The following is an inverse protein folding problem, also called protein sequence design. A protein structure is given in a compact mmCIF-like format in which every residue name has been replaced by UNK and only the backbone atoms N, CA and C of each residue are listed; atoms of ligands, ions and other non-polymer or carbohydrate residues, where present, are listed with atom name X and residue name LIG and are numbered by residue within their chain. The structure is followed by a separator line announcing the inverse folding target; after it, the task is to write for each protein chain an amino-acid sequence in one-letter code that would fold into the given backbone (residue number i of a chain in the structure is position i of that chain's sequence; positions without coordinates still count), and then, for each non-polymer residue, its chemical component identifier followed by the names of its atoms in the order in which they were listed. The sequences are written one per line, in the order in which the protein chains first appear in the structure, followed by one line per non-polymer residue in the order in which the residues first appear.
data_IF_450510322357
#
_entry.id   IF_450510322357
#
_cell.length_a   1.000
_cell.length_b   1.000
_cell.length_c   1.000
_cell.angle_alpha   90.00
_cell.angle_beta   90.00
_cell.angle_gamma   90.00
#
_symmetry.space_group_name_H-M   'P 1'
#
loop_
_entity.id
_entity.type
_entity.pdbx_description
1 polymer ?
#
# COMPACT_ATOMS: atom_id res chain seq x y z
N UNK A 1 6.39 13.00 -12.23
CA UNK A 1 6.23 11.55 -11.47
C UNK A 1 7.30 10.71 -11.56
N UNK A 2 8.03 10.40 -10.36
CA UNK A 2 8.84 9.61 -10.47
C UNK A 2 8.40 7.55 -10.49
N UNK A 3 9.01 6.97 -10.88
CA UNK A 3 8.95 5.27 -11.08
C UNK A 3 9.88 4.76 -10.36
N UNK A 4 9.69 4.00 -9.20
CA UNK A 4 10.32 2.54 -8.32
C UNK A 4 9.76 1.44 -8.63
N UNK A 5 10.75 0.48 -9.17
CA UNK A 5 10.88 -0.45 -8.77
C UNK A 5 10.57 -1.88 -7.79
N UNK A 6 9.68 -2.26 -7.13
CA UNK A 6 10.02 -3.25 -6.06
C UNK A 6 9.52 -4.56 -6.48
N UNK A 7 10.26 -5.38 -6.13
CA UNK A 7 10.58 -7.24 -5.95
C UNK A 7 9.50 -7.62 -5.32
N UNK A 8 8.80 -8.29 -5.81
CA UNK A 8 7.85 -9.40 -5.33
C UNK A 8 7.49 -10.42 -5.27
N UNK A 9 7.09 -11.41 -4.34
CA UNK A 9 6.78 -12.70 -4.30
C UNK A 9 5.42 -13.33 -5.22
N UNK A 10 5.73 -13.56 -6.31
CA UNK A 10 4.32 -13.62 -6.88
C UNK A 10 3.10 -14.05 -6.41
N UNK A 11 3.06 -14.80 -5.01
CA UNK A 11 2.30 -14.98 -4.47
C UNK A 11 1.20 -13.71 -3.76
N UNK A 12 2.17 -12.96 -3.42
CA UNK A 12 2.18 -11.74 -3.07
C UNK A 12 1.23 -10.69 -4.24
N UNK A 13 2.07 -10.60 -5.60
CA UNK A 13 1.36 -9.72 -6.34
C UNK A 13 0.14 -10.86 -6.85
N UNK A 14 0.09 -12.54 -6.68
CA UNK A 14 -1.25 -12.73 -6.99
C UNK A 14 -2.54 -12.40 -6.18
N UNK A 15 -2.15 -12.07 -4.65
CA UNK A 15 -2.77 -11.83 -4.08
C UNK A 15 -3.43 -10.29 -4.24
N UNK A 16 -2.65 -9.05 -4.49
CA UNK A 16 -2.75 -8.17 -4.97
C UNK A 16 -4.05 -7.77 -5.83
N UNK A 17 -3.67 -8.89 -6.97
CA UNK A 17 -4.69 -8.73 -8.04
C UNK A 17 -5.71 -9.13 -7.95
N UNK A 18 -5.80 -10.29 -7.12
CA UNK A 18 -7.47 -10.73 -6.81
C UNK A 18 -8.16 -9.58 -5.65
N UNK A 19 -7.53 -8.97 -5.44
CA UNK A 19 -8.00 -7.37 -4.54
C UNK A 19 -8.65 -6.71 -5.86
N UNK A 20 -7.40 -6.59 -6.53
CA UNK A 20 -8.05 -5.57 -7.66
C UNK A 20 -9.26 -5.99 -8.46
N UNK A 21 -9.45 -7.12 -8.47
CA UNK A 21 -10.50 -7.80 -9.41
C UNK A 21 -11.29 -7.46 -8.59
N UNK A 22 -12.03 -7.10 -7.48
CA UNK A 22 -12.70 -7.68 -6.53
C UNK A 22 -13.05 -5.84 -6.54
N UNK A 23 -12.12 -5.15 -6.52
CA UNK A 23 -11.87 -3.87 -6.31
C UNK A 23 -12.59 -2.73 -7.82
N UNK A 24 -13.30 -3.63 -8.70
CA UNK A 24 -13.85 -2.77 -9.59
C UNK A 24 -12.55 -3.01 -11.08
N UNK A 25 -11.85 -3.81 -10.87
CA UNK A 25 -10.90 -4.17 -11.52
C UNK A 25 -9.85 -3.52 -12.00
N UNK A 26 -9.38 -3.06 -10.44
CA UNK A 26 -7.89 -2.37 -10.19
C UNK A 26 -6.79 -2.99 -10.85
N UNK A 27 -5.57 -2.62 -10.91
CA UNK A 27 -4.43 -3.43 -11.39
C UNK A 27 -3.31 -3.58 -10.06
N UNK A 28 -3.15 -4.86 -10.09
CA UNK A 28 -2.28 -5.02 -8.39
C UNK A 28 -1.37 -4.02 -8.01
N UNK A 29 -0.54 -3.20 -8.96
CA UNK A 29 0.38 -1.91 -8.61
C UNK A 29 -0.82 -0.99 -8.42
N UNK A 30 -1.29 -1.03 -9.01
CA UNK A 30 -2.34 0.81 -8.13
C UNK A 30 -2.99 -0.02 -6.89
N UNK A 31 -3.26 -1.41 -6.21
CA UNK A 31 -3.98 -1.57 -5.42
C UNK A 31 -2.63 -1.47 -4.24
N UNK A 32 -1.75 -1.97 -4.87
CA UNK A 32 -0.20 -2.09 -3.82
C UNK A 32 0.15 -0.31 -3.70
N UNK A 33 -0.05 0.50 -4.58
CA UNK A 33 0.52 1.36 -4.89
C UNK A 33 -0.41 2.40 -3.46
N UNK A 34 -2.02 1.93 -3.57
CA UNK A 34 -2.98 2.72 -2.44
C UNK A 34 -2.70 1.90 -1.13
N UNK A 35 -2.38 1.18 -0.91
CA UNK A 35 -1.93 0.22 0.34
C UNK A 35 -0.64 0.88 1.14
N UNK A 36 0.34 0.93 0.21
CA UNK A 36 1.38 1.23 0.58
C UNK A 36 1.22 3.07 1.17
N UNK A 37 0.79 3.80 0.28
CA UNK A 37 0.52 5.00 0.32
C UNK A 37 -0.52 5.39 1.87
N UNK A 38 -1.75 4.55 2.19
CA UNK A 38 -2.42 4.50 3.20
C UNK A 38 -1.73 4.05 4.62
N UNK A 39 -0.85 2.78 4.51
CA UNK A 39 0.52 2.26 5.45
C UNK A 39 0.87 3.44 6.11
N UNK A 40 1.86 4.12 4.99
CA UNK A 40 2.48 5.71 5.61
C UNK A 40 1.86 6.52 6.30
N UNK A 41 0.84 7.07 5.49
CA UNK A 41 -0.71 7.83 6.63
C UNK A 41 -0.33 7.13 7.82
N UNK A 42 -1.10 5.67 7.75
CA UNK A 42 -1.37 5.64 9.64
C UNK A 42 -0.28 5.63 10.10
N UNK A 43 1.18 4.69 9.86
CA UNK A 43 2.61 5.26 10.45
C UNK A 43 2.75 6.27 11.20
N UNK A 44 2.36 7.39 9.80
CA UNK A 44 2.50 8.94 10.10
C UNK A 44 1.95 9.42 11.67
N UNK A 45 0.49 9.34 11.42
CA UNK A 45 -0.21 9.36 12.46
C UNK A 45 0.02 9.14 13.55
N UNK A 46 0.43 7.77 13.70
CA UNK A 46 0.46 7.07 14.91
C UNK A 46 2.21 7.69 15.33
N UNK A 47 2.97 8.34 14.79
CA UNK A 47 4.64 9.05 15.16
C UNK A 47 4.36 10.30 15.87
N UNK A 48 3.04 11.19 15.14
CA UNK A 48 2.28 12.44 15.44
C UNK A 48 2.08 12.20 16.90
N UNK A 49 1.10 11.02 17.25
CA UNK A 49 0.76 10.81 18.74
C UNK A 49 1.28 10.72 19.37
N UNK A 50 2.34 9.42 19.19
CA UNK A 50 3.69 9.15 19.99
C UNK A 50 4.27 10.17 20.87
N UNK A 51 4.22 11.29 19.48
CA UNK A 51 4.87 13.06 19.98
C UNK A 51 4.33 13.75 20.75
N UNK A 52 3.02 13.71 21.00
CA UNK A 52 2.19 14.10 21.44
C UNK A 52 1.75 14.00 22.78
N UNK A 53 2.19 12.60 23.30
CA UNK A 53 1.56 12.08 24.41
C UNK A 53 3.26 12.71 25.32
N UNK A 54 3.04 13.32 26.84
CA UNK A 54 4.08 13.58 27.73
C UNK A 54 4.61 12.56 28.31
#
# INVERSE_FOLDING_TARGET
MKRVEILVEESLYEFYRKVGAQAGGLPAERVMADALLKLAGELSLQALEKKRRP
#
